data_IF_585143471875
#
_entry.id   IF_585143471875
#
_cell.length_a   1.000
_cell.length_b   1.000
_cell.length_c   1.000
_cell.angle_alpha   90.00
_cell.angle_beta   90.00
_cell.angle_gamma   90.00
#
_symmetry.space_group_name_H-M   'P 1'
#
loop_
_entity.id
_entity.type
_entity.pdbx_description
1 polymer ?
#
# COMPACT_ATOMS: atom_id res chain seq x y z
N UNK A 1 -2.86 30.34 41.74
CA UNK A 1 -1.38 29.19 40.99
C UNK A 1 -1.81 27.65 41.39
N UNK A 2 -1.34 27.09 40.89
CA UNK A 2 -1.83 25.09 41.06
C UNK A 2 -0.23 24.99 41.66
N UNK A 3 -0.81 23.99 43.00
CA UNK A 3 0.28 23.35 43.37
C UNK A 3 -0.20 21.72 43.51
N UNK A 4 1.13 20.64 43.56
CA UNK A 4 0.98 19.65 43.90
C UNK A 4 2.11 18.87 44.64
N UNK A 5 1.52 17.67 45.15
CA UNK A 5 2.41 17.32 46.65
C UNK A 5 3.28 18.43 47.62
N UNK A 6 2.94 19.33 47.40
CA UNK A 6 3.73 20.30 48.46
C UNK A 6 4.96 21.07 47.55
N UNK A 7 4.88 21.23 46.32
CA UNK A 7 5.24 21.95 45.13
C UNK A 7 5.08 23.46 45.14
N UNK A 8 6.74 23.79 44.80
CA UNK A 8 6.68 25.52 44.54
C UNK A 8 5.02 25.87 43.92
N UNK A 9 4.28 27.14 44.01
CA UNK A 9 3.62 27.15 43.51
C UNK A 9 3.79 27.31 41.98
N UNK A 10 3.16 27.05 41.22
CA UNK A 10 3.33 27.35 39.70
C UNK A 10 2.02 27.97 39.18
N UNK A 11 2.86 29.33 38.30
CA UNK A 11 2.04 30.41 37.78
C UNK A 11 1.00 29.93 36.48
N UNK A 12 0.26 30.46 36.36
CA UNK A 12 -0.61 30.22 34.46
C UNK A 12 0.49 31.46 33.49
N UNK A 13 1.61 31.78 34.28
CA UNK A 13 2.62 32.75 33.58
C UNK A 13 3.45 31.80 32.70
N UNK A 14 3.86 30.41 33.45
CA UNK A 14 4.87 29.68 33.38
C UNK A 14 4.40 28.24 32.16
N UNK A 15 3.01 28.04 31.54
CA UNK A 15 2.37 27.60 30.81
C UNK A 15 3.11 27.79 29.70
N UNK A 16 3.36 26.56 29.25
CA UNK A 16 3.23 26.43 27.33
C UNK A 16 2.02 26.79 26.89
N UNK A 17 2.29 27.34 25.30
CA UNK A 17 1.04 27.63 24.94
C UNK A 17 0.25 25.95 24.57
N UNK A 18 0.76 24.99 24.46
CA UNK A 18 -0.18 24.40 24.76
C UNK A 18 -1.24 23.99 25.57
N UNK A 19 -0.18 23.55 27.55
CA UNK A 19 -0.99 24.11 28.52
C UNK A 19 -2.15 24.88 29.00
N UNK A 20 -1.44 25.93 28.35
CA UNK A 20 -2.61 27.02 28.20
C UNK A 20 -3.66 26.60 27.28
N UNK A 21 -3.69 26.42 26.23
CA UNK A 21 -4.68 26.21 25.36
C UNK A 21 -5.74 24.95 25.43
N UNK A 22 -5.21 23.92 26.21
CA UNK A 22 -5.84 22.44 27.15
C UNK A 22 -6.89 23.25 28.21
N UNK A 23 -6.11 24.14 29.08
CA UNK A 23 -6.69 24.85 30.61
C UNK A 23 -7.84 25.76 29.55
N UNK A 24 -7.88 26.82 28.80
CA UNK A 24 -8.95 27.09 28.34
C UNK A 24 -9.87 26.73 27.98
N UNK A 25 -9.70 25.14 26.93
CA UNK A 25 -10.53 24.27 26.35
C UNK A 25 -11.79 24.01 27.57
N UNK A 26 -11.00 23.10 28.74
CA UNK A 26 -11.63 22.62 29.66
C UNK A 26 -12.31 23.75 30.65
N UNK A 27 -12.05 24.90 30.83
CA UNK A 27 -12.72 25.80 31.67
C UNK A 27 -13.48 26.58 30.60
N UNK A 28 -13.59 26.76 29.65
CA UNK A 28 -15.08 26.94 28.77
C UNK A 28 -15.52 25.91 28.68
N UNK A 29 -15.75 24.58 28.23
CA UNK A 29 -16.40 23.58 27.96
C UNK A 29 -17.00 22.77 29.74
N UNK A 30 -16.31 23.12 30.75
CA UNK A 30 -16.54 22.71 32.08
C UNK A 30 -17.78 23.94 32.65
N UNK A 31 -17.57 25.09 32.41
CA UNK A 31 -18.42 26.52 32.77
C UNK A 31 -19.59 27.13 31.73
N UNK A 32 -19.77 26.45 30.60
CA UNK A 32 -20.78 26.37 30.33
C UNK A 32 -21.88 26.26 30.70
N UNK A 33 -23.55 26.72 30.61
CA UNK A 33 -24.69 25.91 31.07
C UNK A 33 -24.71 24.79 30.34
N UNK A 34 -26.03 24.02 30.31
CA UNK A 34 -26.47 22.62 30.03
C UNK A 34 -27.13 23.05 28.48
N UNK A 35 -27.10 22.47 27.56
CA UNK A 35 -27.58 22.77 26.57
C UNK A 35 -27.00 23.48 25.15
N UNK A 36 -26.08 24.02 25.74
CA UNK A 36 -25.07 24.88 25.10
C UNK A 36 -24.63 23.42 23.78
N UNK A 37 -24.26 24.46 22.46
CA UNK A 37 -23.39 24.06 21.54
C UNK A 37 -22.23 24.61 21.68
N UNK A 38 -21.34 23.27 21.42
CA UNK A 38 -20.17 23.93 21.42
C UNK A 38 -18.93 23.65 19.90
N UNK A 39 -18.33 24.88 19.71
CA UNK A 39 -17.83 24.84 18.18
C UNK A 39 -16.28 24.94 18.46
N UNK A 40 -15.49 23.46 18.52
CA UNK A 40 -14.02 23.55 18.90
C UNK A 40 -13.19 23.50 17.54
N UNK A 41 -12.49 24.30 16.84
CA UNK A 41 -11.42 24.32 15.72
C UNK A 41 -10.50 24.22 16.33
N UNK A 42 -9.54 23.29 15.39
CA UNK A 42 -8.37 22.67 15.32
C UNK A 42 -8.09 22.48 16.95
N UNK A 43 -8.06 21.97 17.91
CA UNK A 43 -7.79 21.57 19.20
C UNK A 43 -6.81 21.05 19.56
N UNK A 44 -6.02 20.58 18.60
CA UNK A 44 -4.51 20.05 18.68
C UNK A 44 -3.92 20.98 18.23
N UNK A 45 -4.16 22.73 17.76
CA UNK A 45 -3.16 23.63 17.46
C UNK A 45 -2.54 23.96 18.46
N UNK A 46 -1.24 23.54 18.44
CA UNK A 46 0.07 23.63 19.78
C UNK A 46 -0.40 22.45 20.76
N UNK A 47 -0.82 21.72 20.66
CA UNK A 47 -1.10 20.26 21.31
C UNK A 47 -0.55 19.11 21.03
N UNK A 48 0.34 18.40 22.07
CA UNK A 48 0.56 17.25 21.44
C UNK A 48 -0.84 16.04 20.90
N UNK A 49 -0.92 15.79 19.80
CA UNK A 49 -2.12 14.57 19.71
C UNK A 49 -2.60 13.75 20.68
N UNK A 50 -1.23 13.35 21.17
CA UNK A 50 -1.36 12.04 22.18
C UNK A 50 -2.00 12.83 23.68
N UNK A 51 -2.50 13.70 23.47
CA UNK A 51 -3.02 14.53 24.34
C UNK A 51 -4.61 14.89 24.21
N UNK A 52 -4.39 15.39 22.77
CA UNK A 52 -6.30 16.43 22.71
C UNK A 52 -7.02 15.05 23.06
N UNK A 53 -7.07 14.20 21.93
CA UNK A 53 -7.88 12.82 21.97
C UNK A 53 -8.41 12.56 23.16
N UNK A 54 -7.24 12.25 24.27
CA UNK A 54 -7.66 11.98 26.07
C UNK A 54 -8.58 13.00 26.53
N UNK A 55 -7.85 14.15 26.28
CA UNK A 55 -8.95 15.54 26.97
C UNK A 55 -9.97 16.10 26.46
N UNK A 56 -10.23 15.86 25.06
CA UNK A 56 -11.85 16.50 24.47
C UNK A 56 -12.36 14.90 25.09
N UNK A 57 -11.95 13.40 24.71
CA UNK A 57 -13.07 12.81 25.29
C UNK A 57 -13.57 12.37 26.80
N UNK A 58 -12.90 13.10 27.75
CA UNK A 58 -13.18 13.05 29.23
C UNK A 58 -14.16 14.55 29.18
N UNK A 59 -13.84 15.44 28.27
CA UNK A 59 -14.58 17.22 28.63
C UNK A 59 -16.12 16.70 27.90
N UNK A 60 -15.99 15.89 26.80
CA UNK A 60 -17.21 15.38 26.08
C UNK A 60 -18.42 14.27 27.10
N UNK A 61 -17.32 13.92 27.92
CA UNK A 61 -18.09 12.65 29.30
C UNK A 61 -18.50 13.46 30.21
N UNK A 62 -18.54 14.71 30.39
CA UNK A 62 -18.38 15.49 31.55
C UNK A 62 -19.69 16.40 31.68
N UNK A 63 -19.79 16.80 30.44
CA UNK A 63 -21.08 17.55 29.46
C UNK A 63 -21.88 16.89 28.80
N UNK A 64 -22.58 15.94 29.30
CA UNK A 64 -23.49 14.96 27.76
C UNK A 64 -24.47 15.50 27.18
N UNK A 65 -25.02 16.90 28.36
CA UNK A 65 -26.15 17.47 28.13
C UNK A 65 -26.16 18.55 26.70
N UNK A 66 -24.54 18.84 26.58
CA UNK A 66 -24.12 19.61 25.56
C UNK A 66 -24.07 19.37 24.00
N UNK A 67 -24.32 19.86 23.30
CA UNK A 67 -23.98 19.32 21.85
C UNK A 67 -22.26 20.27 21.69
N UNK A 68 -21.54 18.72 20.51
CA UNK A 68 -20.11 19.38 20.50
C UNK A 68 -20.35 18.97 19.21
N UNK A 69 -19.81 20.20 18.43
CA UNK A 69 -19.31 20.04 16.79
C UNK A 69 -17.13 20.42 17.08
N UNK A 70 -16.42 19.49 16.76
CA UNK A 70 -14.81 19.90 16.47
C UNK A 70 -14.83 19.34 15.15
N UNK A 71 -14.22 20.27 14.89
CA UNK A 71 -13.12 20.65 13.52
C UNK A 71 -11.82 20.07 13.97
N UNK A 72 -11.05 19.25 13.50
CA UNK A 72 -9.70 18.55 13.82
C UNK A 72 -9.32 17.53 12.54
N UNK A 73 -8.23 18.15 12.63
CA UNK A 73 -7.08 17.05 11.70
C UNK A 73 -6.78 15.22 12.51
N UNK A 74 -6.83 15.35 13.39
CA UNK A 74 -6.50 13.99 13.94
C UNK A 74 -7.66 12.95 14.15
N UNK A 75 -7.60 12.23 13.53
CA UNK A 75 -8.06 10.41 13.18
C UNK A 75 -8.58 10.00 14.39
N UNK A 76 -7.71 9.80 15.77
CA UNK A 76 -8.17 9.32 16.69
C UNK A 76 -8.97 9.63 17.24
N UNK A 77 -9.64 10.98 17.19
CA UNK A 77 -10.44 11.56 18.03
C UNK A 77 -12.09 11.10 17.66
N UNK A 78 -12.28 10.70 16.32
CA UNK A 78 -13.54 9.89 15.77
C UNK A 78 -13.26 8.64 16.69
N UNK A 79 -12.38 7.78 16.46
CA UNK A 79 -12.02 6.73 17.40
C UNK A 79 -12.00 6.54 18.55
N UNK A 80 -12.00 7.44 18.88
CA UNK A 80 -11.61 7.27 20.94
C UNK A 80 -13.35 7.53 21.46
N UNK A 81 -14.22 8.34 20.52
CA UNK A 81 -15.26 8.61 20.71
C UNK A 81 -16.33 7.83 19.47
N UNK A 82 -16.89 6.84 19.96
CA UNK A 82 -17.58 5.71 19.02
C UNK A 82 -19.22 6.16 18.53
N UNK A 83 -19.70 6.85 19.64
CA UNK A 83 -20.83 7.30 19.85
C UNK A 83 -20.67 8.92 18.59
N UNK A 84 -19.86 9.07 18.19
CA UNK A 84 -19.68 10.55 17.15
C UNK A 84 -20.19 10.52 15.61
N UNK A 85 -21.16 11.43 15.17
CA UNK A 85 -20.94 11.42 13.62
C UNK A 85 -19.75 12.22 12.89
N UNK A 86 -18.99 11.39 11.91
CA UNK A 86 -17.92 11.88 11.64
C UNK A 86 -18.41 12.20 10.55
N UNK A 87 -18.15 14.08 9.70
CA UNK A 87 -18.34 14.46 8.67
C UNK A 87 -16.48 14.76 8.01
N UNK A 88 -16.47 13.81 7.10
CA UNK A 88 -15.26 13.70 5.66
C UNK A 88 -15.40 15.02 4.92
N UNK A 89 -14.64 16.35 5.26
CA UNK A 89 -14.87 17.01 3.95
C UNK A 89 -13.47 16.68 2.97
N UNK A 90 -13.82 16.35 1.61
CA UNK A 90 -13.21 16.03 0.94
C UNK A 90 -12.77 17.22 -0.31
N UNK A 91 -13.41 17.89 -0.56
CA UNK A 91 -13.11 18.90 -1.55
C UNK A 91 -14.33 20.40 -1.46
N UNK A 92 -14.05 21.29 -1.49
CA UNK A 92 -14.92 22.74 -1.40
C UNK A 92 -14.86 23.32 -3.01
N UNK A 93 -15.86 23.67 -3.36
CA UNK A 93 -15.88 24.36 -4.95
C UNK A 93 -16.49 26.06 -4.19
N UNK A 94 -15.43 26.70 -4.81
CA UNK A 94 -15.39 27.97 -4.49
C UNK A 94 -16.02 28.31 -5.82
N UNK A 95 -17.16 29.49 -5.76
CA UNK A 95 -18.05 30.03 -6.76
C UNK A 95 -17.06 31.87 -6.39
N UNK A 96 -16.00 32.43 -7.13
CA UNK A 96 -15.34 33.89 -6.32
C UNK A 96 -14.69 33.26 -5.42
N UNK A 97 -15.33 34.70 -4.42
CA UNK A 97 -15.05 34.47 -3.00
C UNK A 97 -15.74 33.58 -2.45
N UNK A 98 -16.72 33.30 -2.63
CA UNK A 98 -17.70 31.90 -1.74
C UNK A 98 -17.97 30.64 -1.64
N UNK A 99 -18.25 30.17 -1.08
CA UNK A 99 -17.98 28.63 -0.91
C UNK A 99 -19.67 28.65 -1.58
N UNK A 100 -19.43 27.32 -3.03
CA UNK A 100 -20.28 27.10 -3.94
C UNK A 100 -21.05 25.63 -3.16
N UNK A 101 -20.44 24.65 -3.21
CA UNK A 101 -20.87 23.67 -2.59
C UNK A 101 -19.20 22.90 -1.61
N UNK A 102 -19.62 21.76 -0.79
CA UNK A 102 -18.64 20.78 -0.40
C UNK A 102 -19.14 19.39 -0.64
N UNK A 103 -18.09 18.71 -1.29
CA UNK A 103 -18.38 17.26 -1.29
C UNK A 103 -17.73 16.91 -0.17
N UNK A 104 -18.29 15.84 0.90
CA UNK A 104 -18.57 15.39 2.48
C UNK A 104 -18.85 14.42 2.60
N UNK A 105 -18.36 13.26 3.11
CA UNK A 105 -19.13 11.85 3.13
C UNK A 105 -19.45 12.09 4.83
N UNK A 106 -20.37 11.47 5.02
CA UNK A 106 -21.08 10.98 6.37
C UNK A 106 -20.79 9.75 6.87
N UNK A 107 -20.19 9.73 8.01
CA UNK A 107 -19.97 8.66 8.53
C UNK A 107 -20.75 8.32 10.00
N UNK A 108 -21.61 7.40 10.12
CA UNK A 108 -22.33 7.08 11.20
C UNK A 108 -21.48 5.78 11.70
N UNK A 109 -21.40 6.01 12.53
CA UNK A 109 -20.99 5.34 14.06
C UNK A 109 -20.97 3.91 13.82
N UNK A 110 -19.24 3.54 13.06
CA UNK A 110 -18.93 2.36 12.67
C UNK A 110 -18.29 1.31 13.67
N UNK A 111 -19.13 0.68 14.16
CA UNK A 111 -18.77 -0.31 15.61
C UNK A 111 -17.77 -2.17 15.24
N UNK A 112 -18.04 -2.53 13.67
CA UNK A 112 -17.71 -3.62 12.98
C UNK A 112 -16.51 -3.51 12.68
N UNK A 113 -15.54 -2.35 12.44
CA UNK A 113 -14.36 -2.33 11.97
C UNK A 113 -13.14 -1.98 13.24
N UNK A 114 -12.17 -2.91 13.02
CA UNK A 114 -11.25 -2.70 13.81
C UNK A 114 -10.38 -1.68 13.83
N UNK A 115 -9.96 -0.64 14.87
CA UNK A 115 -9.81 0.63 15.14
C UNK A 115 -8.17 1.04 14.24
N UNK A 116 -7.44 -0.09 14.32
CA UNK A 116 -6.24 0.30 13.40
C UNK A 116 -6.77 0.28 11.76
N UNK A 117 -7.62 -0.21 11.32
CA UNK A 117 -7.97 -0.60 10.02
C UNK A 117 -9.28 1.59 9.99
N UNK A 118 -9.96 1.90 10.76
CA UNK A 118 -10.57 2.81 10.82
C UNK A 118 -9.80 3.92 10.83
N UNK A 119 -8.54 4.06 11.84
CA UNK A 119 -7.27 5.30 11.43
C UNK A 119 -6.69 4.97 10.35
N UNK A 120 -6.58 4.25 9.29
CA UNK A 120 -6.13 4.09 8.18
C UNK A 120 -6.97 4.81 7.29
N UNK A 121 -8.50 4.32 7.59
CA UNK A 121 -9.27 5.04 6.67
C UNK A 121 -9.51 6.68 6.66
N UNK A 122 -9.68 6.90 8.52
CA UNK A 122 -10.07 8.06 7.85
C UNK A 122 -9.20 9.19 8.15
N UNK A 123 -7.99 9.00 7.91
CA UNK A 123 -6.82 9.77 7.69
C UNK A 123 -6.03 9.71 6.02
N UNK A 124 -7.19 8.85 4.80
CA UNK A 124 -6.98 8.69 3.75
C UNK A 124 -7.96 9.34 2.52
N UNK A 125 -7.27 9.17 2.02
CA UNK A 125 -8.09 9.34 0.21
C UNK A 125 -9.23 7.97 0.11
N UNK A 126 -10.25 8.35 -0.72
CA UNK A 126 -11.15 7.13 -1.24
C UNK A 126 -10.97 6.10 -1.47
N UNK A 127 -9.59 6.33 -2.11
CA UNK A 127 -9.05 5.09 -2.91
C UNK A 127 -7.91 4.55 -1.87
N UNK A 128 -8.19 3.59 -1.59
CA UNK A 128 -6.59 3.01 -1.11
C UNK A 128 -6.33 1.76 -2.02
N UNK A 129 -5.10 1.80 -1.95
CA UNK A 129 -4.18 0.53 -2.27
C UNK A 129 -3.45 0.08 -1.68
N UNK A 130 -3.84 -1.32 -0.74
CA UNK A 130 -3.34 -1.98 -0.28
C UNK A 130 -2.43 -3.15 -0.80
N UNK A 131 -0.76 -2.97 -0.97
CA UNK A 131 0.04 -3.41 -1.21
C UNK A 131 0.68 -4.62 -0.27
N UNK A 132 1.44 -5.74 -0.91
CA UNK A 132 2.60 -6.38 -0.25
C UNK A 132 3.33 -5.53 0.08
N UNK A 133 4.13 -6.16 1.35
CA UNK A 133 5.50 -5.54 2.10
C UNK A 133 5.22 -4.89 3.06
N UNK A 134 6.43 -4.55 3.28
CA UNK A 134 6.62 -3.80 4.62
C UNK A 134 6.58 -2.19 4.44
N UNK A 135 6.70 -0.26 5.13
CA UNK A 135 6.74 0.11 5.02
C UNK A 135 8.14 1.15 4.26
N UNK A 136 9.08 0.09 4.22
CA UNK A 136 10.27 0.45 3.72
C UNK A 136 10.28 -0.31 2.16
N UNK A 137 9.45 -1.15 1.64
CA UNK A 137 9.45 -2.07 0.52
C UNK A 137 9.75 -1.00 -0.81
N UNK A 138 10.34 -1.45 -1.93
CA UNK A 138 10.40 -0.62 -3.37
C UNK A 138 8.87 -0.34 -3.89
N UNK A 139 8.06 -1.26 -3.09
CA UNK A 139 6.41 -0.99 -3.33
C UNK A 139 5.90 0.66 -3.15
N UNK A 140 5.76 0.39 -1.95
CA UNK A 140 5.13 2.20 -1.47
C UNK A 140 5.55 3.39 -2.14
N UNK A 141 6.94 3.54 -2.90
CA UNK A 141 7.41 4.74 -3.33
C UNK A 141 6.94 4.32 -5.11
N UNK A 142 6.80 3.42 -5.43
CA UNK A 142 6.41 2.97 -6.69
C UNK A 142 4.89 3.18 -6.86
N UNK A 143 4.23 2.95 -6.26
CA UNK A 143 2.90 2.86 -6.51
C UNK A 143 2.36 3.99 -5.35
N UNK A 144 3.04 4.58 -5.15
CA UNK A 144 2.92 6.23 -4.48
C UNK A 144 2.60 7.03 -6.03
N UNK A 145 3.98 6.67 -6.69
CA UNK A 145 3.80 7.61 -8.19
C UNK A 145 2.85 7.23 -8.72
N UNK A 146 2.74 5.55 -9.44
CA UNK A 146 1.72 5.43 -10.20
C UNK A 146 0.24 5.42 -9.92
N UNK A 147 -0.24 5.78 -8.45
CA UNK A 147 -1.53 5.88 -8.54
C UNK A 147 -1.35 7.55 -7.11
N UNK A 148 -1.32 8.71 -7.86
CA UNK A 148 -1.25 9.79 -7.16
C UNK A 148 -2.17 10.27 -6.35
N UNK A 149 -3.71 9.94 -6.80
CA UNK A 149 -5.25 10.31 -6.58
C UNK A 149 -5.50 8.98 -5.41
N UNK A 150 -4.43 7.88 -4.96
CA UNK A 150 -4.73 6.85 -4.00
C UNK A 150 -4.06 7.10 -2.76
N UNK A 151 -4.22 6.40 -1.89
CA UNK A 151 -3.66 6.22 -0.78
C UNK A 151 -2.68 4.95 -0.24
N UNK A 152 -1.45 4.63 -0.29
CA UNK A 152 -0.86 3.39 -0.16
C UNK A 152 -0.26 2.85 0.72
N UNK A 153 -1.35 1.88 1.12
CA UNK A 153 -0.77 1.11 2.52
C UNK A 153 -0.40 -0.09 2.01
N UNK A 154 0.67 -0.17 2.83
CA UNK A 154 1.51 -1.87 3.13
C UNK A 154 1.07 -2.94 3.85
N UNK A 155 0.35 -4.00 3.82
CA UNK A 155 0.76 -5.06 4.67
C UNK A 155 1.00 -6.31 4.22
N UNK A 156 1.36 -7.22 5.24
CA UNK A 156 2.68 -8.01 5.36
C UNK A 156 2.53 -9.46 4.41
N UNK A 157 1.28 -9.31 4.31
CA UNK A 157 1.08 -10.24 3.24
C UNK A 157 0.24 -10.46 2.34
N UNK A 158 0.14 -11.04 1.07
CA UNK A 158 -0.92 -11.29 0.36
C UNK A 158 -2.22 -11.33 1.24
N UNK A 159 -2.81 -12.26 2.18
CA UNK A 159 -3.44 -12.86 3.13
C UNK A 159 -4.00 -11.65 3.25
N UNK A 160 -3.31 -10.80 4.21
CA UNK A 160 -3.49 -8.99 4.67
C UNK A 160 -4.24 -8.61 3.65
N UNK A 161 -3.95 -8.45 2.39
CA UNK A 161 -4.30 -7.62 1.41
C UNK A 161 -5.69 -7.85 0.98
N UNK A 162 -5.48 -9.20 0.95
CA UNK A 162 -7.16 -9.84 0.62
C UNK A 162 -8.17 -9.73 1.80
N UNK A 163 -8.00 -9.66 2.88
CA UNK A 163 -8.38 -9.54 3.96
C UNK A 163 -8.89 -7.98 4.03
N UNK A 164 -8.11 -7.33 4.06
CA UNK A 164 -8.65 -5.66 3.89
C UNK A 164 -8.89 -5.63 3.13
N UNK A 165 -8.93 -5.90 2.04
CA UNK A 165 -9.92 -5.47 0.51
C UNK A 165 -11.15 -6.24 0.98
N UNK A 166 -11.48 -7.46 1.01
CA UNK A 166 -13.41 -7.64 1.65
C UNK A 166 -13.29 -7.15 2.80
N UNK A 167 -12.72 -7.27 4.10
CA UNK A 167 -13.37 -6.26 4.89
C UNK A 167 -13.98 -4.90 4.91
N UNK A 168 -13.10 -4.21 4.31
CA UNK A 168 -13.69 -3.01 3.70
C UNK A 168 -15.12 -2.91 2.70
N UNK A 169 -14.69 -3.96 1.58
CA UNK A 169 -16.09 -3.60 0.11
C UNK A 169 -17.19 -4.47 1.40
N UNK A 170 -17.02 -5.28 1.95
CA UNK A 170 -18.17 -5.99 2.70
C UNK A 170 -18.96 -5.34 3.62
N UNK A 171 -18.47 -3.74 4.08
CA UNK A 171 -18.82 -3.05 5.42
C UNK A 171 -19.66 -1.84 4.62
N UNK A 172 -21.07 -1.94 4.90
CA UNK A 172 -21.82 -1.01 4.54
C UNK A 172 -21.38 0.52 4.47
N UNK A 173 -21.16 0.63 5.50
CA UNK A 173 -20.73 1.91 5.92
C UNK A 173 -19.68 2.45 5.38
N UNK A 174 -18.88 1.84 4.59
CA UNK A 174 -17.39 2.23 4.38
C UNK A 174 -17.75 2.03 2.65
N UNK A 175 -18.85 2.17 1.98
CA UNK A 175 -18.90 1.93 0.72
C UNK A 175 -18.61 3.39 -0.31
N UNK A 176 -18.01 5.00 0.40
CA UNK A 176 -17.58 5.86 0.31
C UNK A 176 -15.83 5.51 -0.23
N UNK A 177 -15.53 4.46 0.88
CA UNK A 177 -13.62 3.85 0.36
C UNK A 177 -13.81 3.21 -0.80
N UNK A 178 -12.95 3.00 -1.89
CA UNK A 178 -12.74 2.21 -2.57
C UNK A 178 -11.62 0.98 -2.48
N UNK A 179 -11.31 0.01 -1.64
CA UNK A 179 -10.08 -0.89 -1.59
C UNK A 179 -10.08 -1.21 -3.00
N UNK A 180 -8.48 -1.09 -3.20
CA UNK A 180 -8.13 -2.25 -3.91
C UNK A 180 -6.94 -2.56 -3.75
N UNK A 181 -6.76 -4.23 -3.88
CA UNK A 181 -5.16 -4.81 -3.21
C UNK A 181 -4.18 -5.50 -4.55
N UNK A 182 -3.02 -4.98 -4.35
CA UNK A 182 -1.81 -5.33 -5.26
C UNK A 182 -1.40 -6.31 -4.74
N UNK A 183 -1.37 -7.45 -5.18
CA UNK A 183 -0.10 -8.41 -5.14
C UNK A 183 0.57 -9.04 -6.08
N UNK A 184 1.70 -9.21 -5.54
CA UNK A 184 3.08 -10.14 -6.26
C UNK A 184 2.49 -11.63 -7.33
N UNK A 185 2.67 -11.38 -8.60
CA UNK A 185 2.04 -12.53 -9.31
C UNK A 185 2.33 -14.16 -8.75
N UNK A 186 3.88 -13.78 -8.33
CA UNK A 186 4.28 -15.19 -7.78
C UNK A 186 4.42 -16.67 -8.37
N UNK A 187 4.06 -16.25 -9.50
CA UNK A 187 3.45 -17.70 -10.54
C UNK A 187 2.49 -18.53 -9.64
N UNK A 188 1.33 -17.43 -9.73
CA UNK A 188 -0.05 -18.05 -9.20
C UNK A 188 -0.91 -18.64 -10.56
N UNK A 189 -1.65 -20.17 -9.89
CA UNK A 189 -2.22 -20.33 -11.03
C UNK A 189 -3.57 -19.39 -11.48
N UNK A 190 -3.88 -19.81 -12.55
CA UNK A 190 -4.96 -18.73 -13.39
C UNK A 190 -6.21 -19.28 -12.57
N UNK A 191 -6.31 -20.14 -11.37
CA UNK A 191 -7.81 -20.39 -10.67
C UNK A 191 -7.43 -19.32 -9.95
N UNK A 192 -6.12 -19.24 -9.25
CA UNK A 192 -6.16 -18.18 -7.92
C UNK A 192 -6.41 -16.67 -8.54
N UNK A 193 -5.53 -16.39 -9.55
CA UNK A 193 -5.78 -14.94 -10.09
C UNK A 193 -6.94 -14.75 -10.48
N UNK A 194 -7.91 -15.57 -11.05
CA UNK A 194 -9.40 -14.86 -10.91
C UNK A 194 -9.69 -15.72 -9.77
N UNK A 195 -9.91 -15.94 -8.00
CA UNK A 195 -10.01 -15.93 -7.16
C UNK A 195 -9.66 -14.48 -6.28
N UNK A 196 -8.33 -13.92 -7.02
CA UNK A 196 -8.33 -12.52 -6.51
C UNK A 196 -8.85 -11.66 -7.27
N UNK A 197 -9.14 -11.21 -8.17
CA UNK A 197 -9.66 -10.43 -9.13
C UNK A 197 -11.32 -10.65 -8.71
N UNK A 198 -12.10 -11.65 -8.41
CA UNK A 198 -13.54 -11.37 -8.02
C UNK A 198 -13.21 -10.94 -6.43
N UNK A 199 -12.54 -10.65 -5.96
CA UNK A 199 -12.65 -9.98 -4.61
C UNK A 199 -11.63 -8.80 -4.25
N UNK A 200 -11.57 -7.93 -5.44
CA UNK A 200 -10.66 -6.97 -5.87
C UNK A 200 -9.75 -6.65 -5.44
N UNK A 201 -9.07 -7.98 -5.48
CA UNK A 201 -7.28 -8.06 -5.53
C UNK A 201 -6.65 -8.20 -7.05
N UNK A 202 -5.70 -7.17 -7.57
CA UNK A 202 -4.84 -7.53 -8.44
C UNK A 202 -3.65 -7.85 -8.79
N UNK A 203 -3.70 -9.55 -9.29
CA UNK A 203 -2.36 -9.52 -9.03
C UNK A 203 -1.24 -9.01 -10.16
N UNK A 204 -0.72 -8.63 -9.91
CA UNK A 204 0.60 -8.41 -11.26
C UNK A 204 0.78 -8.99 -12.69
N UNK A 205 0.89 -8.46 -13.40
CA UNK A 205 1.98 -9.50 -14.64
C UNK A 205 3.23 -9.95 -14.73
N UNK A 206 3.87 -9.60 -13.83
CA UNK A 206 5.13 -9.75 -13.46
C UNK A 206 5.32 -10.27 -12.06
N UNK A 207 6.44 -11.33 -11.61
CA UNK A 207 6.29 -11.84 -10.89
C UNK A 207 6.19 -11.35 -9.45
N UNK A 208 6.85 -9.87 -9.40
CA UNK A 208 6.99 -9.09 -8.42
C UNK A 208 7.54 -7.49 -8.81
N UNK A 209 7.21 -6.56 -7.93
CA UNK A 209 7.50 -5.58 -7.86
C UNK A 209 9.00 -5.12 -8.65
N UNK A 210 10.06 -6.05 -8.04
CA UNK A 210 11.06 -5.76 -8.34
C UNK A 210 11.21 -5.76 -9.71
N UNK A 211 10.80 -6.78 -10.74
CA UNK A 211 10.41 -7.34 -11.78
C UNK A 211 10.20 -5.99 -12.88
N UNK A 212 9.64 -4.76 -12.15
CA UNK A 212 9.43 -3.59 -13.26
C UNK A 212 10.49 -2.91 -12.97
N UNK A 213 10.81 -2.59 -11.92
CA UNK A 213 11.75 -1.38 -11.70
C UNK A 213 13.45 -2.38 -12.63
N UNK A 214 13.57 -3.67 -13.06
CA UNK A 214 14.63 -3.93 -13.90
C UNK A 214 13.97 -4.74 -15.42
N UNK A 215 13.29 -4.34 -15.70
CA UNK A 215 12.40 -4.59 -17.02
C UNK A 215 12.88 -3.63 -18.04
N UNK A 216 13.45 -4.48 -19.34
CA UNK A 216 14.23 -3.69 -20.53
C UNK A 216 13.28 -1.94 -20.53
N UNK A 217 12.28 -1.56 -20.49
CA UNK A 217 12.03 -0.54 -20.58
C UNK A 217 12.01 0.58 -19.80
N UNK A 218 12.29 -0.16 -18.72
CA UNK A 218 12.66 0.80 -17.55
C UNK A 218 13.78 0.92 -17.31
N UNK A 219 14.60 -0.08 -17.81
CA UNK A 219 16.21 0.56 -18.03
C UNK A 219 16.36 1.19 -19.33
N UNK A 220 15.42 0.93 -20.16
CA UNK A 220 15.93 1.99 -21.13
C UNK A 220 15.33 3.26 -21.14
N UNK A 221 14.27 3.81 -20.24
CA UNK A 221 13.65 4.70 -19.66
C UNK A 221 14.20 5.89 -18.98
N UNK A 222 15.32 4.99 -18.34
CA UNK A 222 16.39 5.61 -16.90
C UNK A 222 17.90 5.75 -17.91
N UNK A 223 18.22 4.91 -18.62
CA UNK A 223 19.61 4.67 -19.39
C UNK A 223 18.79 6.45 -20.71
N UNK A 224 18.08 6.56 -21.47
CA UNK A 224 18.10 7.70 -22.21
C UNK A 224 18.08 9.19 -20.96
N UNK A 225 17.85 8.64 -19.87
CA UNK A 225 17.77 10.58 -19.19
C UNK A 225 19.53 10.30 -18.93
N UNK A 226 19.78 8.98 -18.23
CA UNK A 226 21.65 9.37 -18.10
C UNK A 226 22.13 9.48 -19.55
N UNK A 227 21.87 9.08 -20.64
CA UNK A 227 22.84 9.35 -21.52
C UNK A 227 22.98 10.70 -21.87
N UNK A 228 21.66 11.58 -22.01
CA UNK A 228 21.70 12.31 -22.20
C UNK A 228 22.49 13.59 -21.44
N UNK A 229 22.64 13.14 -20.33
CA UNK A 229 23.22 14.33 -19.28
C UNK A 229 24.25 13.59 -19.56
N UNK A 230 25.46 12.08 -19.02
CA UNK A 230 26.81 11.98 -19.21
C UNK A 230 27.12 11.23 -20.69
N UNK A 231 26.47 11.36 -21.64
CA UNK A 231 26.79 10.81 -22.72
C UNK A 231 26.98 9.17 -22.98
N UNK A 232 27.62 9.03 -23.75
CA UNK A 232 27.70 7.41 -24.10
C UNK A 232 26.66 6.03 -24.81
N UNK A 233 27.17 5.25 -25.48
CA UNK A 233 26.17 4.48 -26.17
C UNK A 233 25.12 3.39 -25.39
N UNK A 234 23.99 3.79 -25.11
CA UNK A 234 22.42 2.94 -24.28
C UNK A 234 22.64 1.75 -25.35
N UNK A 235 22.47 1.80 -26.26
CA UNK A 235 22.17 0.42 -26.94
C UNK A 235 23.31 -0.52 -26.28
N UNK A 236 24.82 -0.29 -26.33
CA UNK A 236 25.67 -1.16 -25.87
C UNK A 236 25.60 -1.74 -24.45
N UNK A 237 25.03 -0.43 -23.44
CA UNK A 237 24.65 -0.35 -22.28
C UNK A 237 23.31 -1.89 -21.85
N UNK A 238 22.40 -1.62 -22.72
CA UNK A 238 21.42 -2.26 -22.42
C UNK A 238 21.51 -3.68 -23.07
N UNK A 239 22.27 -4.03 -23.98
CA UNK A 239 22.71 -5.11 -24.32
C UNK A 239 23.55 -5.62 -23.20
N UNK A 240 24.44 -5.32 -22.55
CA UNK A 240 25.66 -5.70 -21.81
C UNK A 240 24.96 -5.87 -20.66
N UNK A 241 23.87 -5.04 -20.08
CA UNK A 241 23.01 -4.97 -18.58
C UNK A 241 22.20 -6.60 -19.09
N UNK A 242 21.71 -6.73 -20.18
CA UNK A 242 20.66 -8.19 -20.28
C UNK A 242 21.62 -9.19 -20.54
N UNK A 243 22.84 -9.33 -21.12
CA UNK A 243 23.44 -10.26 -21.26
C UNK A 243 24.39 -10.54 -19.59
N UNK A 244 24.85 -9.91 -18.59
CA UNK A 244 24.96 -9.72 -17.85
C UNK A 244 23.67 -10.29 -16.53
N UNK A 245 22.71 -9.52 -16.96
CA UNK A 245 21.76 -10.14 -16.05
C UNK A 245 21.64 -11.78 -16.34
N UNK A 246 21.32 -12.03 -17.72
CA UNK A 246 21.17 -13.56 -17.81
C UNK A 246 22.29 -14.10 -17.30
N UNK A 247 23.61 -14.01 -17.42
CA UNK A 247 24.65 -14.84 -17.15
C UNK A 247 24.09 -14.65 -15.39
N UNK A 248 24.11 -13.95 -14.63
CA UNK A 248 24.23 -14.24 -13.16
C UNK A 248 22.95 -14.89 -12.78
N UNK A 249 21.49 -15.13 -13.43
CA UNK A 249 20.59 -15.47 -13.29
C UNK A 249 20.78 -16.98 -13.48
N UNK A 250 21.58 -17.46 -14.60
CA UNK A 250 21.93 -18.45 -15.03
C UNK A 250 23.11 -19.69 -13.63
N UNK A 251 23.82 -18.52 -13.35
CA UNK A 251 24.72 -19.33 -12.22
C UNK A 251 23.75 -19.86 -10.71
N UNK A 252 22.51 -18.97 -10.48
CA UNK A 252 21.53 -19.77 -9.90
C UNK A 252 20.36 -20.48 -9.93
N UNK A 253 20.55 -20.75 -11.30
CA UNK A 253 19.37 -21.35 -12.15
C UNK A 253 19.04 -22.53 -11.51
N UNK A 254 19.30 -23.52 -10.62
CA UNK A 254 18.77 -24.53 -10.26
C UNK A 254 18.03 -23.92 -8.65
N UNK A 255 18.57 -23.36 -7.97
CA UNK A 255 17.71 -22.41 -6.57
C UNK A 255 16.83 -22.23 -6.90
N UNK A 256 16.54 -21.20 -8.12
CA UNK A 256 15.09 -20.23 -8.54
C UNK A 256 14.70 -21.25 -9.14
N UNK A 257 14.67 -22.27 -9.90
CA UNK A 257 13.96 -23.34 -10.39
C UNK A 257 13.11 -24.49 -9.64
N UNK A 258 14.11 -25.12 -8.61
CA UNK A 258 13.28 -25.34 -6.68
C UNK A 258 12.16 -24.72 -6.19
N UNK A 259 12.15 -23.24 -6.27
CA UNK A 259 11.29 -22.83 -5.82
C UNK A 259 9.76 -22.74 -6.62
N UNK A 260 9.85 -22.51 -7.88
CA UNK A 260 8.68 -22.78 -8.52
C UNK A 260 7.96 -23.82 -8.68
N UNK A 261 9.44 -24.66 -9.02
CA UNK A 261 8.69 -26.69 -8.58
C UNK A 261 7.94 -27.00 -7.48
N UNK A 262 8.45 -26.62 -6.25
CA UNK A 262 7.86 -26.61 -5.15
C UNK A 262 6.35 -26.51 -5.37
N UNK A 263 6.36 -24.74 -5.89
CA UNK A 263 4.88 -23.99 -5.84
C UNK A 263 3.60 -24.93 -6.68
N UNK A 264 4.50 -25.73 -8.07
CA UNK A 264 4.34 -26.39 -9.03
C UNK A 264 3.55 -27.45 -8.16
N UNK A 265 4.79 -28.16 -7.31
CA UNK A 265 4.02 -29.78 -6.91
C UNK A 265 3.14 -29.65 -5.77
N UNK A 266 3.38 -28.45 -4.91
CA UNK A 266 1.74 -27.88 -4.28
C UNK A 266 0.77 -27.48 -4.99
N UNK A 267 0.67 -26.95 -6.01
CA UNK A 267 -0.39 -26.60 -6.90
C UNK A 267 -1.21 -28.26 -7.59
N UNK A 268 -0.48 -28.92 -7.85
CA UNK A 268 -1.11 -30.38 -8.21
C UNK A 268 -1.47 -30.90 -7.06
N UNK A 269 -0.87 -31.00 -5.46
CA UNK A 269 -2.07 -31.41 -4.24
C UNK A 269 -2.72 -30.41 -4.05
N UNK A 270 -3.35 -29.05 -4.22
CA UNK A 270 -4.31 -28.57 -3.96
C UNK A 270 -5.30 -28.84 -4.80
N UNK A 271 -4.99 -29.24 -6.14
CA UNK A 271 -5.54 -29.93 -7.45
C UNK A 271 -6.44 -30.39 -7.04
N UNK A 272 -6.22 -31.43 -6.16
CA UNK A 272 -6.26 -33.04 -6.10
C UNK A 272 -7.53 -33.09 -4.49
N UNK A 273 -7.64 -31.90 -4.05
CA UNK A 273 -8.64 -31.56 -2.45
C UNK A 273 -9.55 -31.68 -3.15
N UNK A 274 -10.89 -32.43 -2.21
CA UNK A 274 -12.22 -33.08 -2.79
C UNK A 274 -12.89 -31.51 -2.56
N UNK A 275 -14.18 -31.42 -3.52
CA UNK A 275 -15.18 -30.55 -3.38
C UNK A 275 -15.83 -31.17 -2.54
N UNK A 276 -17.11 -30.30 -2.05
CA UNK A 276 -18.07 -30.40 -1.12
C UNK A 276 -19.19 -31.53 -1.49
N UNK A 277 -19.39 -31.37 -3.05
CA UNK A 277 -20.34 -32.47 -3.52
C UNK A 277 -19.09 -33.70 -4.00
N UNK A 278 -17.69 -33.86 -3.66
CA UNK A 278 -16.94 -35.23 -3.50
C UNK A 278 -17.13 -35.80 -2.50
N UNK A 279 -17.37 -35.17 -1.47
CA UNK A 279 -17.48 -35.44 0.22
C UNK A 279 -18.63 -36.27 0.06
N UNK A 280 -19.92 -35.38 -0.32
CA UNK A 280 -20.74 -35.92 -0.33
C UNK A 280 -21.10 -37.53 -0.37
N UNK A 281 -20.29 -37.58 -1.97
CA UNK A 281 -20.75 -38.72 -2.86
C UNK A 281 -19.18 -40.13 -2.77
N UNK A 282 -18.73 -40.03 -1.38
CA UNK A 282 -17.87 -40.66 -0.62
C UNK A 282 -16.71 -41.04 -1.39
N UNK A 283 -15.99 -40.41 -2.32
CA UNK A 283 -14.87 -40.67 -3.35
C UNK A 283 -13.33 -40.86 -2.86
N UNK A 284 -12.60 -41.57 -3.07
CA UNK A 284 -11.52 -41.70 -3.06
C UNK A 284 -10.43 -41.08 -4.10
N UNK A 285 -9.51 -40.41 -3.39
CA UNK A 285 -8.31 -40.30 -5.02
C UNK A 285 -7.03 -40.61 -4.26
N UNK A 286 -6.30 -40.95 -5.34
CA UNK A 286 -4.88 -40.98 -5.18
C UNK A 286 -3.59 -40.05 -5.78
N UNK A 287 -2.71 -40.04 -5.62
CA UNK A 287 -1.65 -39.01 -6.73
C UNK A 287 -0.53 -39.54 -6.10
N UNK A 288 0.44 -39.87 -7.06
CA UNK A 288 1.60 -39.95 -6.95
C UNK A 288 2.38 -38.19 -7.50
N UNK A 289 3.07 -37.84 -6.75
CA UNK A 289 3.62 -36.35 -7.48
C UNK A 289 5.31 -36.40 -6.88
N UNK A 290 5.74 -36.61 -8.42
CA UNK A 290 7.21 -36.50 -8.81
C UNK A 290 8.01 -35.20 -8.68
N UNK A 291 8.31 -34.98 -7.34
CA UNK A 291 9.27 -33.69 -7.32
C UNK A 291 10.52 -33.54 -7.99
N UNK A 292 11.42 -34.95 -8.28
CA UNK A 292 12.38 -34.74 -9.55
C UNK A 292 11.79 -33.72 -10.82
N UNK A 293 10.74 -34.89 -11.35
CA UNK A 293 10.31 -34.61 -12.48
C UNK A 293 9.70 -32.54 -12.54
N UNK A 294 9.09 -32.47 -11.51
CA UNK A 294 8.67 -31.03 -11.30
C UNK A 294 9.82 -30.26 -11.77
N UNK A 295 11.42 -30.68 -10.21
CA UNK A 295 12.28 -30.07 -10.80
C UNK A 295 12.50 -30.01 -12.38
N UNK A 296 13.48 -31.11 -13.17
CA UNK A 296 13.34 -31.36 -14.10
C UNK A 296 12.98 -30.13 -15.24
N UNK A 297 11.45 -30.17 -14.97
CA UNK A 297 10.18 -29.42 -15.81
C UNK A 297 10.48 -27.98 -15.97
N UNK A 298 10.88 -27.46 -14.59
CA UNK A 298 10.78 -26.29 -14.75
C UNK A 298 12.27 -25.55 -15.06
N UNK A 299 13.50 -26.49 -14.31
CA UNK A 299 14.89 -26.60 -15.23
C UNK A 299 15.10 -26.29 -16.55
N UNK A 300 14.31 -27.26 -17.18
CA UNK A 300 14.23 -26.92 -18.84
C UNK A 300 13.45 -26.30 -19.44
N UNK A 301 12.43 -25.40 -18.71
CA UNK A 301 11.59 -24.16 -18.95
C UNK A 301 12.83 -22.65 -18.85
N UNK A 302 13.22 -22.69 -17.55
CA UNK A 302 14.29 -21.48 -17.41
C UNK A 302 15.53 -21.96 -18.52
N UNK A 303 15.79 -22.95 -18.64
CA UNK A 303 17.13 -22.98 -19.85
C UNK A 303 16.81 -22.83 -20.80
N UNK A 304 15.24 -23.09 -21.65
CA UNK A 304 14.32 -22.27 -22.67
C UNK A 304 14.84 -20.51 -22.71
N UNK A 305 14.45 -19.82 -22.12
CA UNK A 305 14.16 -18.80 -21.77
C UNK A 305 15.93 -18.17 -21.60
N UNK A 306 16.80 -18.87 -21.20
CA UNK A 306 18.04 -18.53 -20.43
C UNK A 306 18.99 -18.48 -22.13
N UNK A 307 18.03 -19.73 -23.03
CA UNK A 307 18.89 -20.05 -24.69
C UNK A 307 18.60 -18.93 -25.25
N UNK A 308 16.99 -18.46 -25.41
CA UNK A 308 16.80 -17.33 -26.12
C UNK A 308 16.58 -16.23 -25.57
N UNK A 309 18.05 -15.84 -24.55
CA UNK A 309 18.26 -14.87 -24.43
C UNK A 309 16.73 -13.65 -23.49
N UNK A 310 15.70 -14.22 -23.10
CA UNK A 310 14.53 -14.09 -22.88
C UNK A 310 14.35 -12.69 -21.71
N UNK A 311 14.96 -12.18 -21.34
CA UNK A 311 15.01 -11.58 -19.74
C UNK A 311 13.79 -11.15 -19.61
N UNK A 312 12.54 -10.79 -20.21
CA UNK A 312 11.27 -10.54 -20.42
C UNK A 312 10.34 -11.78 -19.45
N UNK A 313 10.83 -12.95 -19.98
CA UNK A 313 9.99 -14.12 -19.79
C UNK A 313 10.56 -14.39 -17.86
N UNK A 314 12.26 -14.49 -17.68
CA UNK A 314 12.83 -14.55 -16.46
C UNK A 314 11.97 -14.06 -15.64
N UNK A 315 11.82 -11.90 -15.57
CA UNK A 315 11.73 -11.56 -14.82
C UNK A 315 9.72 -11.61 -14.21
N UNK A 316 9.14 -12.17 -15.43
CA UNK A 316 7.88 -12.40 -14.68
C UNK A 316 7.59 -13.85 -14.30
N UNK A 317 8.18 -14.76 -13.98
CA UNK A 317 8.13 -15.89 -13.66
C UNK A 317 9.06 -16.63 -12.68
N UNK A 318 10.44 -15.55 -12.07
CA UNK A 318 11.36 -15.83 -11.27
C UNK A 318 11.64 -14.91 -10.47
N UNK A 319 12.09 -15.02 -8.97
CA UNK A 319 12.34 -14.07 -8.07
C UNK A 319 13.34 -13.93 -8.48
N UNK A 320 14.19 -12.81 -9.37
CA UNK A 320 15.22 -12.53 -9.23
C UNK A 320 16.29 -11.62 -8.34
N UNK A 321 15.62 -11.32 -7.46
CA UNK A 321 15.89 -10.45 -6.30
C UNK A 321 16.82 -11.45 -5.61
N UNK A 322 16.70 -13.21 -5.49
CA UNK A 322 17.61 -14.13 -5.11
C UNK A 322 19.02 -14.37 -6.20
N UNK A 323 19.26 -13.61 -6.55
CA UNK A 323 20.25 -13.25 -7.82
C UNK A 323 21.21 -12.26 -7.61
N UNK A 324 22.59 -12.28 -8.24
CA UNK A 324 22.86 -11.59 -8.75
C UNK A 324 22.73 -10.41 -10.13
N UNK A 325 22.12 -10.63 -10.11
CA UNK A 325 21.07 -9.91 -11.83
C UNK A 325 21.21 -8.24 -11.21
N UNK A 326 20.34 -7.93 -10.41
CA UNK A 326 19.96 -6.62 -9.97
C UNK A 326 21.31 -5.38 -10.02
N UNK A 327 22.41 -6.14 -9.45
CA UNK A 327 23.35 -5.48 -9.49
C UNK A 327 24.18 -5.46 -10.37
N UNK A 328 24.22 -6.63 -11.32
CA UNK A 328 25.06 -6.80 -12.64
C UNK A 328 24.19 -5.44 -13.45
N UNK A 329 22.84 -5.64 -13.62
CA UNK A 329 22.10 -4.72 -14.08
C UNK A 329 22.26 -2.92 -14.21
N UNK A 330 22.64 -2.90 -12.30
CA UNK A 330 22.86 -1.58 -12.39
C UNK A 330 24.01 -0.87 -12.55
N UNK A 331 25.33 -2.18 -12.54
CA UNK A 331 26.55 -1.99 -12.68
C UNK A 331 26.72 -1.66 -14.45
N UNK A 332 25.81 -2.33 -15.10
CA UNK A 332 26.33 -2.01 -16.57
C UNK A 332 25.77 -0.90 -17.03
N UNK A 333 24.80 -0.71 -16.36
CA UNK A 333 23.72 1.06 -16.70
C UNK A 333 24.82 2.09 -16.23
N UNK A 334 25.89 1.79 -15.29
CA UNK A 334 26.54 2.82 -14.65
C UNK A 334 26.28 3.52 -13.84
N UNK A 335 25.14 2.90 -13.12
CA UNK A 335 25.01 3.07 -11.67
C UNK A 335 25.85 2.36 -10.51
N UNK A 336 26.14 3.16 -10.05
CA UNK A 336 27.32 2.33 -8.40
C UNK A 336 26.92 1.75 -7.85
N UNK A 337 25.12 1.24 -8.06
CA UNK A 337 24.18 0.54 -6.48
C UNK A 337 22.95 0.48 -7.07
N UNK A 338 22.17 -0.74 -6.47
CA UNK A 338 20.85 -0.84 -6.92
C UNK A 338 19.89 0.06 -6.61
N UNK A 339 20.51 0.72 -5.33
CA UNK A 339 19.34 1.92 -4.52
C UNK A 339 19.55 3.23 -5.40
N UNK A 340 20.82 3.59 -6.28
CA UNK A 340 20.68 4.76 -7.40
C UNK A 340 19.95 4.60 -8.45
N UNK A 341 19.98 3.30 -8.89
CA UNK A 341 19.16 2.73 -9.79
C UNK A 341 17.62 2.42 -10.00
N UNK A 342 17.69 2.41 -8.59
CA UNK A 342 15.94 2.77 -8.34
C UNK A 342 15.53 3.77 -8.18
N UNK A 343 16.72 4.75 -7.42
CA UNK A 343 16.31 6.02 -7.31
C UNK A 343 15.89 6.96 -8.41
N UNK A 344 17.28 6.49 -9.60
CA UNK A 344 16.61 7.06 -10.85
C UNK A 344 15.34 6.96 -11.79
N UNK A 345 14.66 5.22 -11.47
CA UNK A 345 13.47 4.95 -11.99
C UNK A 345 12.61 5.71 -11.49
N UNK A 346 12.53 5.97 -10.08
CA UNK A 346 11.32 6.67 -9.43
C UNK A 346 11.46 8.20 -10.08
N UNK A 347 12.81 8.86 -9.94
CA UNK A 347 12.70 9.96 -10.49
C UNK A 347 12.33 10.33 -11.98
N UNK A 348 12.73 9.21 -12.49
CA UNK A 348 12.08 8.98 -13.92
C UNK A 348 10.57 9.09 -13.86
N UNK A 349 9.80 8.51 -13.30
CA UNK A 349 8.08 8.56 -12.67
C UNK A 349 7.71 10.47 -12.69
N UNK A 350 8.35 10.74 -11.61
CA UNK A 350 8.02 11.88 -10.90
C UNK A 350 7.16 12.39 -11.98
N UNK A 351 7.80 13.28 -13.10
CA UNK A 351 8.05 13.66 -14.27
C UNK A 351 7.35 13.64 -15.23
N UNK A 352 7.01 12.32 -15.52
CA UNK A 352 7.10 11.89 -16.78
C UNK A 352 5.66 10.66 -17.03
N UNK A 353 4.70 11.42 -17.68
CA UNK A 353 3.11 10.97 -17.82
C UNK A 353 3.19 9.72 -18.77
N UNK A 354 3.99 9.99 -19.17
CA UNK A 354 4.40 8.63 -20.51
C UNK A 354 5.41 7.29 -19.93
N UNK A 355 5.87 7.70 -18.60
CA UNK A 355 6.88 7.02 -18.10
C UNK A 355 5.61 6.22 -17.12
N UNK A 356 5.05 6.68 -16.56
CA UNK A 356 3.97 6.18 -15.70
C UNK A 356 3.12 5.01 -16.25
N UNK A 357 2.40 5.91 -17.29
CA UNK A 357 1.56 5.08 -18.45
C UNK A 357 2.49 3.62 -18.87
N UNK A 358 3.59 3.87 -19.49
CA UNK A 358 4.35 2.52 -19.69
C UNK A 358 4.54 1.54 -18.36
N UNK A 359 5.12 1.95 -17.48
CA UNK A 359 5.01 1.01 -16.04
C UNK A 359 3.53 0.36 -15.51
N UNK A 360 2.50 1.45 -15.87
CA UNK A 360 1.26 0.73 -15.57
C UNK A 360 0.94 -0.52 -16.80
N UNK A 361 1.20 0.04 -17.95
CA UNK A 361 0.94 -1.06 -18.79
C UNK A 361 1.83 -2.49 -18.31
N UNK A 362 2.85 -1.97 -18.20
CA UNK A 362 4.06 -3.51 -17.62
C UNK A 362 3.43 -4.26 -16.24
N UNK A 363 3.02 -3.68 -15.68
CA UNK A 363 2.23 -4.36 -13.83
C UNK A 363 0.66 -5.29 -14.50
N UNK A 364 -0.17 -4.37 -15.55
CA UNK A 364 -0.70 -5.01 -16.01
C UNK A 364 -2.09 -3.96 -16.30
N UNK A 365 -3.46 -4.98 -16.39
CA UNK A 365 -4.65 -3.73 -16.44
C UNK A 365 -5.51 -3.24 -14.86
N UNK A 366 -5.64 -2.04 -14.74
CA UNK A 366 -6.20 -1.74 -13.43
C UNK A 366 -7.51 -1.19 -14.07
N UNK A 367 -8.84 -1.29 -12.97
CA UNK A 367 -9.96 -0.64 -13.12
C UNK A 367 -9.28 0.88 -13.53
N UNK A 368 -10.73 1.75 -14.56
CA UNK A 368 -10.36 2.94 -14.63
C UNK A 368 -10.69 3.39 -13.36
N UNK A 369 -11.11 3.38 -12.44
CA UNK A 369 -11.48 3.82 -11.08
C UNK A 369 -10.55 3.78 -10.46
N UNK A 370 -9.19 3.32 -9.91
CA UNK A 370 -8.42 3.28 -9.56
C UNK A 370 -7.28 4.52 -10.58
N UNK A 371 -7.12 4.38 -11.76
CA UNK A 371 -6.35 5.15 -12.56
C UNK A 371 -6.88 6.75 -12.93
N UNK A 372 -7.83 6.71 -12.45
CA UNK A 372 -8.74 8.01 -12.50
C UNK A 372 -8.34 8.70 -11.47
#
# INVERSE_FOLDING_TARGET
MATRNGSEPYSIAKLSDGERNAILIAANVLTVPAGTLLLIDEPERHLHRSIVSPLLSLLLKEKPECAFIVSTHEPLLPIDNPGSKVLLTRSCVYEGDTVGAYDIDLLENCTIIDDDLKRTILGERRKIVFVEGNEHSLDKPLYSLLFPNASIVAKGSCREVEDAVVGITNTSELNWVKPFGLVDNDSSQPERIADLQAKGVIPLNVYSVESIYYHPEVQRLVGDKLASVVGGDLGEKLEKAKADAIKAISENAKHLSVRIAEKSARAQVFSLLPKKGEVAAGGKRTAEIDFAKCAQDEEARFQVLVSASDLVGVLQRYPIRESAALDAIAKALSFANRTQYEAAVQNALVHDAAAVSLVLGLLGSFPAELIA
#
